data_IF_639336578256
#
_entry.id   IF_639336578256
#
_cell.length_a   1.000
_cell.length_b   1.000
_cell.length_c   1.000
_cell.angle_alpha   90.00
_cell.angle_beta   90.00
_cell.angle_gamma   90.00
#
_symmetry.space_group_name_H-M   'P 1'
#
loop_
_entity.id
_entity.type
_entity.pdbx_description
1 polymer ?
#
# COMPACT_ATOMS: atom_id res chain seq x y z
N UNK A 1 -51.17 37.53 -28.32
CA UNK A 1 -50.69 37.43 -27.09
C UNK A 1 -49.23 36.81 -27.41
N UNK A 2 -48.32 37.35 -27.16
CA UNK A 2 -47.01 37.21 -27.14
C UNK A 2 -46.10 38.16 -26.48
N UNK A 3 -45.00 37.43 -26.08
CA UNK A 3 -43.66 37.88 -25.42
C UNK A 3 -43.45 37.71 -23.91
N UNK A 4 -43.30 36.56 -23.65
CA UNK A 4 -42.97 35.75 -22.74
C UNK A 4 -41.43 34.58 -23.17
N UNK A 5 -40.76 34.47 -24.30
CA UNK A 5 -39.86 33.65 -24.30
C UNK A 5 -38.58 34.42 -24.92
N UNK A 6 -38.28 35.58 -24.88
CA UNK A 6 -37.28 36.33 -25.43
C UNK A 6 -36.33 36.70 -24.26
N UNK A 7 -36.31 36.59 -23.05
CA UNK A 7 -35.37 36.93 -21.96
C UNK A 7 -34.60 35.84 -21.75
N UNK A 8 -34.88 34.55 -21.30
CA UNK A 8 -34.11 33.42 -21.10
C UNK A 8 -32.73 32.83 -21.47
N UNK A 9 -33.21 32.96 -22.92
CA UNK A 9 -31.65 32.40 -23.93
C UNK A 9 -30.62 33.11 -23.29
N UNK A 10 -30.89 34.45 -23.48
CA UNK A 10 -29.47 35.60 -23.35
C UNK A 10 -28.36 35.65 -22.30
N UNK A 11 -29.00 34.79 -21.11
CA UNK A 11 -28.55 34.86 -19.85
C UNK A 11 -27.16 33.70 -19.76
N UNK A 12 -28.32 32.15 -20.51
CA UNK A 12 -27.22 31.03 -20.45
C UNK A 12 -25.87 30.84 -21.37
N UNK A 13 -25.97 31.86 -22.44
CA UNK A 13 -25.40 32.22 -23.52
C UNK A 13 -24.38 32.87 -22.97
N UNK A 14 -24.39 33.78 -22.41
CA UNK A 14 -23.16 34.95 -21.69
C UNK A 14 -22.34 34.05 -20.10
N UNK A 15 -22.94 33.19 -20.18
CA UNK A 15 -21.94 32.41 -19.12
C UNK A 15 -21.29 31.19 -19.94
N UNK A 16 -22.04 30.67 -20.72
CA UNK A 16 -21.05 29.88 -21.61
C UNK A 16 -19.34 30.47 -22.25
N UNK A 17 -19.28 31.64 -22.88
CA UNK A 17 -18.21 32.29 -23.35
C UNK A 17 -17.64 33.17 -22.26
N UNK A 18 -17.57 32.90 -20.59
CA UNK A 18 -16.48 33.61 -19.75
C UNK A 18 -15.92 32.56 -18.94
N UNK A 19 -16.21 31.17 -19.29
CA UNK A 19 -15.28 29.90 -18.92
C UNK A 19 -14.69 29.26 -20.24
N UNK A 20 -15.09 29.84 -21.52
CA UNK A 20 -14.03 29.29 -22.14
C UNK A 20 -12.52 30.09 -22.75
N UNK A 21 -12.58 30.80 -21.74
CA UNK A 21 -10.69 31.69 -21.96
C UNK A 21 -10.18 30.83 -20.14
N UNK A 22 -10.95 29.84 -19.22
CA UNK A 22 -10.37 29.08 -18.43
C UNK A 22 -10.56 27.44 -18.84
N UNK A 23 -9.36 28.08 -19.88
CA UNK A 23 -8.50 26.53 -19.88
C UNK A 23 -7.73 26.70 -18.84
N UNK A 24 -8.47 25.93 -17.72
CA UNK A 24 -7.72 25.66 -16.32
C UNK A 24 -7.41 24.18 -16.58
N UNK A 25 -5.39 24.69 -16.72
CA UNK A 25 -4.68 23.90 -17.12
C UNK A 25 -4.92 23.42 -15.94
N UNK A 26 -5.06 22.44 -16.29
CA UNK A 26 -4.77 21.06 -14.87
C UNK A 26 -3.83 20.73 -15.16
N UNK A 27 -2.77 22.01 -14.57
CA UNK A 27 -1.44 21.50 -14.31
C UNK A 27 -1.52 20.57 -13.34
N UNK A 28 -1.41 19.50 -13.83
CA UNK A 28 -0.94 18.27 -12.75
C UNK A 28 0.45 18.66 -12.22
N UNK A 29 -0.15 19.31 -10.85
CA UNK A 29 0.86 19.79 -9.71
C UNK A 29 1.22 18.68 -9.65
N UNK A 30 3.04 18.22 -10.14
CA UNK A 30 3.76 16.50 -9.40
C UNK A 30 4.07 17.14 -8.36
N UNK A 31 4.15 16.22 -7.68
CA UNK A 31 4.71 16.83 -6.17
C UNK A 31 6.63 16.44 -6.35
N UNK A 32 7.04 17.38 -5.77
CA UNK A 32 8.53 18.12 -6.16
C UNK A 32 9.20 16.22 -6.18
N UNK A 33 10.17 16.28 -7.26
CA UNK A 33 10.89 15.13 -7.32
C UNK A 33 11.00 14.27 -5.36
N UNK A 34 10.70 13.11 -5.37
CA UNK A 34 10.87 12.21 -3.87
C UNK A 34 9.46 13.18 -2.49
N UNK A 35 8.88 13.69 -2.93
CA UNK A 35 7.46 14.50 -2.67
C UNK A 35 6.20 13.63 -2.93
N UNK A 36 5.23 14.02 -1.98
CA UNK A 36 3.83 13.56 -2.40
C UNK A 36 3.10 14.50 -2.04
N UNK A 37 1.91 14.27 -2.38
CA UNK A 37 0.48 14.98 -2.41
C UNK A 37 -0.35 13.96 -1.69
N UNK A 38 -0.92 14.86 -0.89
CA UNK A 38 -2.12 14.04 0.03
C UNK A 38 -3.69 14.20 -0.95
N UNK A 39 -4.15 13.29 -1.59
CA UNK A 39 -5.63 13.21 -2.67
C UNK A 39 -6.43 13.10 -1.76
N UNK A 40 -6.32 12.39 -1.09
CA UNK A 40 -7.92 12.07 -0.22
C UNK A 40 -7.17 11.43 0.89
N UNK A 41 -8.34 11.19 1.80
CA UNK A 41 -7.91 10.52 3.00
C UNK A 41 -9.36 10.32 3.76
N UNK A 42 -9.43 8.68 3.67
CA UNK A 42 -10.45 7.35 3.44
C UNK A 42 -10.13 7.44 4.62
N UNK A 43 -11.79 6.69 5.46
CA UNK A 43 -12.11 6.15 6.75
C UNK A 43 -11.11 4.70 6.81
N UNK A 44 -10.60 4.43 8.14
CA UNK A 44 -9.90 3.15 8.20
C UNK A 44 -10.34 2.77 9.34
N UNK A 45 -10.55 1.51 10.08
CA UNK A 45 -11.06 0.85 11.17
C UNK A 45 -10.02 0.29 12.05
N UNK A 46 -10.19 1.48 13.23
CA UNK A 46 -9.21 1.70 14.45
C UNK A 46 -9.17 0.76 15.24
N UNK A 47 -9.39 -0.45 15.10
CA UNK A 47 -9.41 -1.69 15.56
C UNK A 47 -8.21 -3.07 14.29
N UNK A 48 -8.07 -2.26 13.30
CA UNK A 48 -7.08 -2.90 12.63
C UNK A 48 -5.60 -3.39 12.98
N UNK A 49 -4.85 -4.19 13.57
CA UNK A 49 -3.91 -3.83 13.23
C UNK A 49 -3.24 -4.47 12.16
N UNK A 50 -2.84 -3.04 11.31
CA UNK A 50 -2.15 -3.66 9.63
C UNK A 50 -1.21 -4.28 9.50
N UNK A 51 -1.34 -5.10 8.77
CA UNK A 51 -0.16 -6.14 8.37
C UNK A 51 0.39 -6.28 7.02
N UNK A 52 -0.52 -5.83 5.99
CA UNK A 52 -0.08 -5.99 4.84
C UNK A 52 -1.74 -5.58 4.12
N UNK A 53 -1.02 -5.09 2.98
CA UNK A 53 -2.23 -3.71 2.18
C UNK A 53 -2.25 -4.18 0.75
N UNK A 54 -3.32 -4.37 0.12
CA UNK A 54 -2.88 -4.24 -1.93
C UNK A 54 -4.04 -3.86 -2.19
N UNK A 55 -4.01 -3.74 -3.43
CA UNK A 55 -5.36 -3.12 -3.94
C UNK A 55 -5.13 -4.73 -5.29
N UNK A 56 -6.63 -5.53 -5.18
CA UNK A 56 -6.89 -6.07 -5.98
C UNK A 56 -8.62 -6.37 -6.77
N UNK A 57 -8.38 -6.59 -8.09
CA UNK A 57 -9.65 -6.16 -8.52
C UNK A 57 -10.86 -4.62 -7.86
N UNK A 58 -9.42 -3.65 -8.09
CA UNK A 58 -10.79 -2.29 -7.19
C UNK A 58 -10.93 -2.23 -6.26
N UNK A 59 -10.49 -3.09 -5.22
CA UNK A 59 -10.61 -3.07 -3.82
C UNK A 59 -9.58 -3.63 -3.34
N UNK A 60 -9.51 -2.86 -1.57
CA UNK A 60 -8.28 -2.84 -0.96
C UNK A 60 -8.49 -4.53 -0.28
N UNK A 61 -7.58 -5.03 -0.07
CA UNK A 61 -7.24 -6.15 0.81
C UNK A 61 -6.27 -6.04 1.86
N UNK A 62 -7.22 -6.11 3.08
CA UNK A 62 -6.13 -5.55 4.36
C UNK A 62 -5.97 -7.03 5.07
N UNK A 63 -4.39 -7.50 5.74
CA UNK A 63 -4.37 -8.00 6.29
C UNK A 63 -4.04 -7.46 8.28
N UNK A 64 -4.96 -8.87 9.07
CA UNK A 64 -4.56 -8.06 10.37
C UNK A 64 -3.73 -9.01 11.51
N UNK A 65 -2.69 -8.21 12.26
CA UNK A 65 -1.97 -8.94 13.27
C UNK A 65 -2.94 -9.08 14.96
N UNK A 66 -2.64 -9.49 15.50
CA UNK A 66 -2.44 -10.04 17.16
C UNK A 66 -3.65 -10.86 17.33
N UNK A 67 -2.65 -12.27 18.08
CA UNK A 67 -3.77 -13.63 18.90
C UNK A 67 -4.99 -13.46 19.01
N UNK A 68 -5.43 -14.23 17.88
CA UNK A 68 -7.16 -14.07 18.18
C UNK A 68 -7.73 -12.87 17.14
N UNK A 69 -7.63 -12.14 17.06
CA UNK A 69 -7.71 -11.03 16.10
C UNK A 69 -7.66 -11.23 14.57
N UNK A 70 -6.23 -11.41 14.28
CA UNK A 70 -6.04 -11.72 12.73
C UNK A 70 -7.13 -12.28 12.02
N UNK A 71 -7.23 -11.21 10.82
CA UNK A 71 -7.72 -11.70 9.76
C UNK A 71 -7.47 -11.46 8.16
N UNK A 72 -8.04 -11.41 7.35
CA UNK A 72 -8.28 -11.16 5.59
C UNK A 72 -8.97 -10.70 5.28
N UNK A 73 -9.43 -9.24 5.18
CA UNK A 73 -10.48 -8.81 4.69
C UNK A 73 -10.36 -7.77 3.30
N UNK A 74 -11.64 -8.29 2.64
CA UNK A 74 -11.83 -7.18 0.82
C UNK A 74 -12.31 -5.97 1.94
N UNK A 75 -12.01 -4.66 1.39
CA UNK A 75 -12.84 -3.82 2.31
C UNK A 75 -12.61 -2.64 0.78
N UNK A 76 -13.77 -1.79 0.96
CA UNK A 76 -14.49 -0.76 0.13
C UNK A 76 -13.03 0.54 0.63
N UNK A 77 -12.06 1.10 -0.50
CA UNK A 77 -11.30 1.89 -0.20
C UNK A 77 -11.83 3.42 0.43
N UNK A 78 -12.52 3.61 -0.31
CA UNK A 78 -13.52 5.34 -0.25
C UNK A 78 -14.26 5.13 1.19
N UNK A 79 -15.19 4.34 2.10
CA UNK A 79 -15.85 3.86 2.63
C UNK A 79 -15.15 3.25 4.01
N UNK A 80 -13.96 2.51 3.89
CA UNK A 80 -13.56 1.65 4.82
C UNK A 80 -14.52 0.56 5.26
N UNK A 81 -15.73 0.40 4.95
CA UNK A 81 -16.30 -0.88 5.02
C UNK A 81 -15.92 -2.23 4.53
N UNK A 82 -16.43 -3.16 4.89
CA UNK A 82 -15.67 -4.90 4.53
C UNK A 82 -16.73 -5.02 3.62
N UNK A 83 -16.77 -5.49 2.52
CA UNK A 83 -17.58 -6.60 1.96
C UNK A 83 -18.13 -7.36 2.09
N UNK A 84 -17.68 -8.45 3.58
CA UNK A 84 -18.27 -9.37 3.91
C UNK A 84 -17.49 -10.48 3.22
N UNK A 85 -16.59 -10.55 2.53
CA UNK A 85 -15.16 -11.32 2.16
C UNK A 85 -14.36 -10.96 3.43
N UNK A 86 -13.80 -12.57 4.04
CA UNK A 86 -13.20 -12.75 5.30
C UNK A 86 -12.65 -13.87 5.09
N UNK A 87 -11.14 -14.03 5.43
CA UNK A 87 -10.52 -15.10 5.83
C UNK A 87 -9.72 -14.90 7.29
N UNK A 88 -10.57 -15.94 8.52
CA UNK A 88 -9.78 -15.61 10.00
C UNK A 88 -8.68 -16.46 9.93
N UNK A 89 -7.78 -15.97 10.55
CA UNK A 89 -6.24 -16.99 11.20
C UNK A 89 -7.29 -17.92 12.26
N UNK A 90 -6.31 -18.74 12.19
CA UNK A 90 -6.43 -19.75 13.73
C UNK A 90 -6.22 -18.44 14.83
N UNK A 91 -6.60 -19.03 16.34
CA UNK A 91 -6.73 -17.93 17.06
C UNK A 91 -5.76 -17.86 17.50
N UNK A 92 -4.49 -18.43 17.20
CA UNK A 92 -3.04 -18.80 17.68
C UNK A 92 -2.20 -18.44 16.73
N UNK A 93 -2.63 -17.21 15.58
CA UNK A 93 -1.73 -17.11 14.65
C UNK A 93 -1.79 -15.59 14.46
N UNK A 94 -0.67 -15.03 14.39
CA UNK A 94 -0.48 -13.66 14.22
C UNK A 94 -0.61 -13.32 12.47
N UNK A 95 -1.48 -12.88 11.66
CA UNK A 95 -1.08 -12.78 10.42
C UNK A 95 -0.38 -11.39 10.50
N UNK A 96 0.39 -11.59 9.23
CA UNK A 96 1.27 -10.92 7.97
C UNK A 96 0.73 -10.23 6.55
N UNK A 97 2.16 -10.12 6.34
CA UNK A 97 1.86 -9.30 4.71
C UNK A 97 1.26 -10.23 4.31
N UNK A 98 0.04 -9.93 2.81
CA UNK A 98 -0.56 -10.66 1.75
C UNK A 98 -0.16 -10.41 1.12
N UNK A 99 -0.18 -11.01 -0.50
CA UNK A 99 -0.57 -10.38 -1.75
C UNK A 99 -1.36 -11.52 -2.81
N UNK A 100 -1.37 -11.09 -3.73
CA UNK A 100 -2.38 -11.76 -4.55
C UNK A 100 -1.65 -11.98 -5.49
N UNK A 101 -1.48 -13.59 -5.90
CA UNK A 101 -1.03 -14.03 -7.14
C UNK A 101 -1.80 -15.03 -8.19
N UNK A 102 -1.81 -14.70 -8.99
CA UNK A 102 -3.25 -15.68 -10.19
C UNK A 102 -4.66 -15.50 -9.25
N UNK A 103 -5.53 -16.37 -8.69
CA UNK A 103 -6.44 -16.64 -8.00
C UNK A 103 -6.58 -16.68 -6.74
N UNK A 104 -4.69 -16.38 -6.37
CA UNK A 104 -4.61 -16.97 -4.70
C UNK A 104 -4.06 -15.71 -3.55
N UNK A 105 -4.64 -15.56 -2.58
CA UNK A 105 -4.06 -14.87 -1.69
C UNK A 105 -3.28 -15.46 -0.98
N UNK A 106 -2.01 -15.24 -0.82
CA UNK A 106 -0.76 -15.81 0.05
C UNK A 106 -1.05 -14.81 0.94
N UNK A 107 -0.72 -15.43 2.49
CA UNK A 107 -0.65 -14.42 3.62
C UNK A 107 0.47 -15.56 4.48
N UNK A 108 1.59 -14.76 4.80
CA UNK A 108 2.65 -15.00 5.88
C UNK A 108 1.81 -14.71 7.60
N UNK A 109 2.89 -15.20 8.52
CA UNK A 109 2.25 -15.29 9.69
C UNK A 109 3.46 -14.81 10.34
N UNK A 110 3.80 -14.21 11.52
CA UNK A 110 5.01 -13.61 12.49
C UNK A 110 6.28 -14.72 12.54
N UNK A 111 5.78 -15.34 13.99
CA UNK A 111 6.89 -16.39 14.50
C UNK A 111 6.32 -18.15 13.79
N UNK A 112 5.27 -18.02 13.26
CA UNK A 112 4.74 -19.48 13.51
C UNK A 112 5.34 -20.52 12.11
N UNK A 113 6.37 -20.06 11.21
CA UNK A 113 6.90 -20.37 10.42
C UNK A 113 5.84 -21.05 9.33
N UNK A 114 4.42 -20.50 8.84
CA UNK A 114 3.36 -20.95 8.40
C UNK A 114 2.94 -20.14 7.35
N UNK A 115 2.65 -20.46 5.96
CA UNK A 115 1.86 -19.25 5.35
C UNK A 115 0.73 -19.85 4.97
N UNK A 116 -0.18 -19.10 4.39
CA UNK A 116 -1.78 -19.59 3.97
C UNK A 116 -1.74 -19.26 2.77
N UNK A 117 -2.70 -19.91 1.78
CA UNK A 117 -2.91 -19.97 0.51
C UNK A 117 -4.66 -20.16 0.51
N UNK A 118 -4.82 -18.82 0.22
CA UNK A 118 -6.99 -18.32 0.10
C UNK A 118 -7.13 -18.59 -1.30
N UNK A 119 -8.56 -18.87 -1.55
CA UNK A 119 -9.02 -18.67 -3.06
C UNK A 119 -9.59 -17.28 -2.50
N UNK A 120 -8.83 -16.45 -3.82
CA UNK A 120 -9.19 -15.19 -3.58
C UNK A 120 -10.81 -14.84 -3.75
N UNK A 121 -11.75 -15.61 -4.60
CA UNK A 121 -13.14 -15.74 -5.03
C UNK A 121 -13.77 -15.56 -3.51
N UNK A 122 -13.37 -16.55 -3.33
CA UNK A 122 -14.26 -17.33 -1.48
C UNK A 122 -14.29 -16.96 -0.28
N UNK A 123 -12.38 -16.66 -0.22
CA UNK A 123 -11.74 -16.37 1.35
C UNK A 123 -11.45 -18.28 1.65
N UNK A 124 -11.76 -19.27 0.84
CA UNK A 124 -11.91 -20.37 1.50
C UNK A 124 -10.02 -20.71 1.45
N UNK A 125 -9.17 -21.38 2.52
CA UNK A 125 -8.64 -21.51 2.74
C UNK A 125 -7.70 -22.98 1.46
N UNK A 126 -7.18 -22.86 0.42
CA UNK A 126 -6.88 -23.70 -0.13
C UNK A 126 -5.62 -24.90 0.72
N UNK A 127 -4.72 -24.14 0.84
CA UNK A 127 -3.79 -25.12 1.66
C UNK A 127 -2.98 -24.49 2.69
N UNK A 128 -2.30 -25.03 3.91
CA UNK A 128 -1.14 -24.03 4.30
C UNK A 128 0.29 -25.03 3.63
N UNK A 129 1.18 -23.67 4.25
CA UNK A 129 2.88 -23.88 4.06
C UNK A 129 3.88 -23.59 4.68
N UNK A 130 4.71 -24.32 4.59
CA UNK A 130 5.54 -23.93 5.70
C UNK A 130 7.02 -23.12 5.37
N UNK A 131 7.65 -21.97 5.59
CA UNK A 131 8.74 -21.25 4.94
C UNK A 131 9.56 -20.66 5.63
N UNK A 132 10.90 -20.57 5.50
CA UNK A 132 11.81 -20.56 6.39
C UNK A 132 12.66 -19.30 5.99
N UNK A 133 13.09 -17.93 6.69
CA UNK A 133 13.64 -16.28 6.38
C UNK A 133 15.04 -16.64 7.51
N UNK A 134 15.55 -16.11 7.55
CA UNK A 134 16.93 -15.67 8.46
C UNK A 134 16.37 -15.25 9.71
N UNK A 135 15.89 -14.93 10.39
CA UNK A 135 14.82 -14.29 11.37
C UNK A 135 14.05 -15.82 12.03
N UNK A 136 13.66 -16.22 11.00
CA UNK A 136 12.57 -17.39 10.98
C UNK A 136 11.22 -16.33 11.44
N UNK A 137 10.92 -15.30 11.48
CA UNK A 137 9.96 -14.88 11.14
C UNK A 137 9.37 -14.19 8.92
N UNK A 138 8.04 -13.78 9.39
CA UNK A 138 7.65 -13.42 7.81
C UNK A 138 6.97 -11.69 8.56
N UNK A 139 7.02 -10.73 7.65
CA UNK A 139 6.70 -9.76 7.35
C UNK A 139 5.75 -9.25 6.53
N UNK A 140 6.32 -8.41 5.72
CA UNK A 140 5.45 -8.13 4.30
C UNK A 140 5.66 -9.28 3.12
N UNK A 141 4.93 -9.02 2.72
CA UNK A 141 4.59 -9.78 1.25
C UNK A 141 4.03 -8.90 0.10
N UNK A 142 4.79 -9.10 -0.88
CA UNK A 142 4.15 -8.68 -2.33
C UNK A 142 4.53 -9.42 -3.24
N UNK A 143 4.56 -9.15 -4.81
CA UNK A 143 4.85 -9.82 -6.14
C UNK A 143 5.05 -9.30 -7.35
N UNK A 144 6.50 -9.66 -7.94
CA UNK A 144 6.36 -9.28 -9.47
C UNK A 144 5.93 -10.04 -10.29
N UNK A 145 4.47 -10.66 -9.60
CA UNK A 145 3.48 -11.79 -10.45
C UNK A 145 4.21 -12.88 -11.18
N UNK A 146 5.48 -13.27 -10.60
CA UNK A 146 6.18 -14.64 -10.75
C UNK A 146 6.18 -14.99 -9.00
N UNK A 147 7.05 -14.59 -8.59
CA UNK A 147 7.55 -14.94 -7.42
C UNK A 147 6.52 -14.07 -6.49
N UNK A 148 6.54 -14.50 -5.13
CA UNK A 148 6.20 -13.92 -3.69
C UNK A 148 7.09 -13.79 -3.34
N UNK A 149 7.43 -12.15 -2.86
CA UNK A 149 8.83 -11.35 -2.74
C UNK A 149 8.48 -11.13 -0.79
N UNK A 150 9.46 -11.49 0.07
CA UNK A 150 9.46 -11.56 1.41
C UNK A 150 10.08 -10.63 1.86
N UNK A 151 9.86 -10.05 3.31
CA UNK A 151 10.61 -9.61 4.45
C UNK A 151 10.26 -10.00 5.65
N UNK A 152 10.94 -10.18 6.54
CA UNK A 152 11.47 -10.90 8.05
C UNK A 152 11.94 -9.59 8.67
N UNK A 153 11.98 -8.34 9.00
CA UNK A 153 12.46 -7.49 9.90
C UNK A 153 14.26 -7.58 9.54
N UNK A 154 14.23 -8.35 8.78
CA UNK A 154 15.65 -8.04 8.21
C UNK A 154 16.44 -6.74 7.22
N UNK A 155 17.77 -6.59 6.78
CA UNK A 155 17.48 -6.36 5.62
C UNK A 155 17.72 -7.37 4.28
N UNK A 156 17.35 -8.37 4.39
CA UNK A 156 17.18 -9.42 3.27
C UNK A 156 15.65 -9.22 2.86
N UNK A 157 16.08 -9.75 1.63
CA UNK A 157 14.49 -9.44 1.17
C UNK A 157 14.19 -11.19 0.30
N UNK A 158 13.65 -11.87 0.60
CA UNK A 158 13.63 -13.41 -0.38
C UNK A 158 12.28 -13.24 -1.34
N UNK A 159 12.90 -14.14 -2.58
CA UNK A 159 11.69 -14.52 -3.59
C UNK A 159 11.57 -15.66 -3.51
N UNK A 160 10.90 -16.20 -3.40
CA UNK A 160 10.06 -17.68 -3.41
C UNK A 160 8.88 -17.77 -4.42
N UNK A 161 9.02 -19.09 -4.99
CA UNK A 161 8.36 -19.56 -6.04
C UNK A 161 6.99 -20.32 -5.34
N UNK A 162 6.00 -19.83 -6.11
CA UNK A 162 4.69 -20.07 -5.42
C UNK A 162 4.14 -21.18 -5.52
N UNK A 163 4.71 -22.27 -5.99
CA UNK A 163 4.33 -23.60 -6.38
C UNK A 163 4.89 -24.42 -5.27
N UNK A 164 6.29 -24.43 -5.04
CA UNK A 164 7.42 -25.22 -4.45
C UNK A 164 7.12 -24.41 -2.75
N UNK A 165 7.07 -23.33 -2.87
CA UNK A 165 7.47 -22.24 -1.41
C UNK A 165 9.14 -22.81 -1.29
N UNK A 166 9.32 -22.95 -2.35
CA UNK A 166 11.62 -22.85 -2.29
C UNK A 166 12.31 -21.23 -2.67
N UNK A 167 12.97 -20.83 -1.61
CA UNK A 167 13.48 -19.64 -2.05
C UNK A 167 14.61 -19.65 -3.47
N UNK A 168 14.29 -18.77 -3.87
CA UNK A 168 15.11 -19.25 -5.48
C UNK A 168 16.05 -17.69 -5.89
N UNK A 169 15.43 -16.86 -4.90
CA UNK A 169 16.17 -15.19 -4.96
C UNK A 169 16.47 -14.87 -3.35
N UNK A 170 17.42 -14.23 -2.96
CA UNK A 170 17.41 -12.98 -2.36
C UNK A 170 17.86 -11.71 -2.70
N UNK A 171 17.95 -11.01 -2.30
CA UNK A 171 18.66 -9.54 -2.61
C UNK A 171 19.19 -9.00 -0.66
N UNK A 172 19.65 -8.23 -0.81
CA UNK A 172 20.34 -7.30 0.45
C UNK A 172 19.88 -5.90 0.49
N UNK A 173 18.99 -5.28 0.86
CA UNK A 173 18.63 -4.35 0.82
C UNK A 173 19.31 -2.71 1.31
N UNK A 174 20.26 -1.76 0.35
CA UNK A 174 21.12 -1.34 1.25
C UNK A 174 20.63 0.23 0.81
N UNK A 175 21.21 1.42 1.71
CA UNK A 175 21.21 2.64 1.19
C UNK A 175 22.38 2.94 1.47
N UNK A 176 23.07 3.91 0.18
CA UNK A 176 24.32 4.09 0.41
C UNK A 176 25.38 3.08 0.64
N UNK A 177 25.26 1.56 0.23
CA UNK A 177 25.78 1.23 1.22
C UNK A 177 26.08 0.30 2.01
N UNK A 178 24.75 0.94 3.38
CA UNK A 178 24.88 0.36 4.48
C UNK A 178 23.45 -0.52 4.80
N UNK A 179 23.24 -1.61 5.17
CA UNK A 179 22.06 -2.61 5.39
C UNK A 179 21.32 -1.62 5.74
N UNK A 180 19.82 -1.57 5.49
CA UNK A 180 18.40 -1.14 6.21
C UNK A 180 18.38 -2.49 7.11
N UNK A 181 17.78 -1.91 8.12
CA UNK A 181 17.15 -3.20 8.43
C UNK A 181 15.78 -2.47 8.95
N UNK A 182 14.77 -3.61 9.89
CA UNK A 182 13.29 -3.32 9.97
C UNK A 182 12.23 -2.94 9.15
N UNK A 183 12.55 -4.03 7.82
CA UNK A 183 11.69 -3.86 6.78
C UNK A 183 10.63 -4.25 6.88
N UNK A 184 9.87 -3.77 6.65
CA UNK A 184 8.32 -4.51 6.80
C UNK A 184 7.49 -4.72 5.92
N UNK A 185 6.04 -4.12 5.91
CA UNK A 185 5.10 -4.08 4.43
C UNK A 185 6.13 -3.76 3.06
N UNK A 186 5.31 -4.81 1.90
CA UNK A 186 6.02 -4.40 1.05
C UNK A 186 4.82 -4.33 -0.16
N UNK A 187 5.35 -3.51 -1.32
CA UNK A 187 4.17 -3.20 -2.34
C UNK A 187 5.23 -3.24 -3.47
N UNK A 188 4.76 -4.22 -4.86
CA UNK A 188 5.70 -3.97 -5.95
C UNK A 188 4.86 -2.77 -7.17
N UNK A 189 5.53 -1.90 -6.87
CA UNK A 189 4.79 -0.54 -7.86
C UNK A 189 6.06 -0.59 -9.03
N UNK A 190 5.77 -0.69 -10.70
CA UNK A 190 6.51 -0.62 -11.69
C UNK A 190 7.86 -0.41 -11.29
N UNK A 191 8.08 -2.03 -11.31
CA UNK A 191 9.46 -2.63 -11.64
C UNK A 191 10.20 -2.27 -10.26
N UNK A 192 9.54 -1.24 -9.44
CA UNK A 192 9.87 -1.26 -8.09
C UNK A 192 9.58 -1.46 -7.08
N UNK A 193 10.36 -2.07 -5.80
CA UNK A 193 9.60 -2.91 -4.34
C UNK A 193 9.91 -1.63 -3.81
N UNK A 194 8.91 -1.33 -3.13
CA UNK A 194 8.60 -0.11 -2.20
C UNK A 194 7.93 -1.21 -0.51
N UNK A 195 8.87 -0.34 0.15
CA UNK A 195 8.85 -0.73 1.83
C UNK A 195 8.59 0.18 2.73
N UNK A 196 7.59 -0.15 3.73
CA UNK A 196 7.79 -0.02 5.34
C UNK A 196 9.15 0.08 6.15
N UNK A 197 9.58 1.07 6.51
CA UNK A 197 10.49 0.76 7.64
C UNK A 197 10.07 0.97 9.43
N UNK A 198 9.37 -0.14 9.72
CA UNK A 198 8.95 -0.16 11.09
C UNK A 198 9.78 0.61 12.06
N UNK A 199 9.23 1.51 13.02
CA UNK A 199 9.29 2.30 13.64
C UNK A 199 10.06 3.98 12.97
N UNK A 200 9.85 4.13 11.60
CA UNK A 200 9.99 5.11 11.09
C UNK A 200 8.69 5.54 10.35
N UNK A 201 8.37 6.59 9.64
CA UNK A 201 7.65 7.48 8.99
C UNK A 201 8.09 7.27 7.46
N UNK A 202 9.08 6.27 6.96
CA UNK A 202 9.94 6.53 5.69
C UNK A 202 9.10 4.76 4.91
N UNK A 203 8.79 5.57 3.50
CA UNK A 203 8.87 4.44 2.57
C UNK A 203 10.05 4.37 1.54
N UNK A 204 10.76 3.02 1.22
CA UNK A 204 11.55 3.12 0.96
C UNK A 204 11.44 2.61 -0.90
N UNK A 205 11.82 3.01 -1.79
CA UNK A 205 11.88 3.18 -3.02
C UNK A 205 13.16 2.25 -3.00
N UNK A 206 13.37 0.82 -3.58
CA UNK A 206 14.02 -0.39 -3.88
C UNK A 206 14.18 -0.91 -5.22
N UNK A 207 15.26 -0.47 -5.86
CA UNK A 207 15.27 -1.86 -6.72
C UNK A 207 15.39 -3.22 -6.56
N UNK A 208 14.84 -3.95 -6.93
CA UNK A 208 14.43 -5.19 -6.84
C UNK A 208 15.32 -6.17 -7.49
N UNK A 209 16.02 -5.66 -8.15
CA UNK A 209 17.66 -6.62 -8.59
C UNK A 209 18.53 -6.59 -7.88
N UNK A 210 18.93 -5.26 -7.78
CA UNK A 210 20.44 -5.24 -6.74
C UNK A 210 20.38 -4.96 -5.52
N UNK A 211 18.78 -4.43 -4.53
CA UNK A 211 18.79 -4.00 -3.40
C UNK A 211 19.18 -2.67 -2.91
N UNK A 212 19.75 -1.83 -3.97
CA UNK A 212 19.63 -0.57 -3.57
C UNK A 212 17.99 0.51 -3.78
N UNK A 213 18.56 1.05 -2.34
CA UNK A 213 17.65 2.07 -2.18
C UNK A 213 18.00 3.62 -3.32
N UNK A 214 16.98 3.26 -3.95
CA UNK A 214 16.55 4.65 -4.92
C UNK A 214 16.04 6.15 -4.88
N UNK A 215 15.48 5.58 -3.85
CA UNK A 215 14.54 7.07 -3.25
C UNK A 215 14.69 6.41 -1.31
N UNK A 216 14.08 7.27 -0.65
CA UNK A 216 13.49 7.43 0.51
C UNK A 216 12.44 8.37 0.60
N UNK A 217 10.86 8.19 0.62
CA UNK A 217 9.82 8.91 0.68
C UNK A 217 9.65 9.07 2.35
N UNK A 218 9.81 10.65 2.40
CA UNK A 218 9.62 10.98 3.62
C UNK A 218 8.01 11.18 4.32
N UNK A 219 7.35 10.72 4.92
CA UNK A 219 5.48 10.99 4.91
C UNK A 219 5.40 11.37 6.68
N UNK A 220 6.17 12.11 7.31
CA UNK A 220 6.03 12.62 8.53
C UNK A 220 5.09 12.94 8.81
N UNK A 221 4.33 13.67 7.87
CA UNK A 221 3.40 14.34 8.14
C UNK A 221 2.31 13.74 8.35
N UNK A 222 2.12 12.16 7.55
CA UNK A 222 0.93 11.61 7.55
C UNK A 222 0.30 11.07 8.96
N UNK A 223 1.24 10.63 10.03
CA UNK A 223 0.95 10.56 11.43
C UNK A 223 0.48 11.58 12.23
N UNK A 224 0.69 13.23 11.56
CA UNK A 224 -0.32 13.99 11.66
C UNK A 224 -1.69 14.75 11.72
N UNK A 225 -1.81 13.75 10.52
CA UNK A 225 -3.49 14.04 10.11
C UNK A 225 -4.58 12.64 10.21
N UNK A 226 -4.01 11.63 11.17
CA UNK A 226 -4.61 10.36 11.67
C UNK A 226 -5.00 11.32 12.95
N UNK A 227 -6.42 10.11 13.64
CA UNK A 227 -6.13 11.12 15.08
C UNK A 227 -6.52 10.18 16.34
N UNK A 228 -6.69 9.17 16.12
CA UNK A 228 -6.98 7.76 16.92
C UNK A 228 -5.80 7.39 17.86
N UNK A 229 -4.09 7.24 17.70
CA UNK A 229 -2.94 6.64 18.03
C UNK A 229 -3.27 7.21 19.73
N UNK A 230 -3.35 8.98 19.64
CA UNK A 230 -3.77 9.12 21.05
C UNK A 230 -4.90 8.93 21.97
N UNK A 231 -5.81 8.40 21.43
CA UNK A 231 -6.49 8.05 22.28
C UNK A 231 -6.56 6.46 22.37
N UNK A 232 -5.31 5.77 22.36
CA UNK A 232 -5.40 4.63 22.61
C UNK A 232 -4.32 4.32 24.22
N UNK A 233 -5.15 3.65 24.99
CA UNK A 233 -5.49 3.62 26.53
C UNK A 233 -4.36 2.65 27.04
N UNK A 234 -3.85 1.74 26.14
CA UNK A 234 -2.90 0.69 26.12
C UNK A 234 -1.34 1.04 25.86
N UNK A 235 -0.67 1.05 26.63
CA UNK A 235 0.71 1.98 25.61
C UNK A 235 0.95 0.79 25.21
N UNK A 236 1.50 -0.31 24.83
CA UNK A 236 2.37 -1.33 24.29
C UNK A 236 1.57 -0.70 22.67
N UNK A 237 0.25 -1.02 23.00
CA UNK A 237 -0.68 -0.80 21.57
C UNK A 237 -0.41 0.67 20.78
N UNK A 238 -0.56 1.98 21.86
CA UNK A 238 -0.26 3.04 21.29
C UNK A 238 1.46 3.24 20.63
N UNK A 239 2.30 2.38 21.11
CA UNK A 239 3.73 2.39 20.85
C UNK A 239 3.84 1.74 19.35
N UNK A 240 2.83 0.91 19.16
CA UNK A 240 3.11 -0.17 17.97
C UNK A 240 1.92 0.37 17.04
N UNK A 241 1.27 1.43 16.92
CA UNK A 241 0.33 1.79 16.52
C UNK A 241 1.29 2.80 15.02
N UNK A 242 2.19 2.13 14.47
CA UNK A 242 3.51 3.10 13.49
C UNK A 242 2.30 2.88 12.15
N UNK A 243 2.78 3.88 11.15
CA UNK A 243 2.63 3.58 9.69
C UNK A 243 3.23 2.27 9.05
N UNK A 244 2.21 1.31 8.55
CA UNK A 244 2.46 0.02 8.44
C UNK A 244 1.26 0.18 7.13
N UNK A 245 1.85 -0.27 5.73
CA UNK A 245 0.10 -0.52 4.45
C UNK A 245 0.99 0.17 3.44
N UNK A 246 1.32 -0.15 2.46
CA UNK A 246 1.14 0.16 1.42
C UNK A 246 0.72 -0.78 0.17
N UNK A 247 -0.70 0.07 -0.73
CA UNK A 247 -1.12 -0.43 -1.68
C UNK A 247 -0.85 0.71 -2.44
N UNK A 248 -0.65 -0.10 -3.92
CA UNK A 248 -0.97 0.76 -4.82
C UNK A 248 -2.21 0.25 -6.00
N UNK A 249 -2.95 1.46 -6.45
CA UNK A 249 -3.72 1.43 -7.26
C UNK A 249 -3.50 1.53 -8.49
N UNK A 250 -3.29 0.57 -9.70
CA UNK A 250 -3.21 1.03 -11.04
C UNK A 250 -4.14 1.61 -11.86
N UNK A 251 -5.41 1.68 -11.72
CA UNK A 251 -6.30 2.45 -11.90
C UNK A 251 -6.15 4.12 -12.13
N UNK A 252 -6.20 4.58 -11.17
CA UNK A 252 -5.81 6.33 -10.67
C UNK A 252 -4.25 6.47 -10.75
N UNK A 253 -3.07 5.55 -10.20
CA UNK A 253 -2.24 5.79 -10.10
C UNK A 253 -1.49 6.23 -8.77
N UNK A 254 -2.46 6.27 -7.81
CA UNK A 254 -1.93 6.17 -6.52
C UNK A 254 -1.43 5.26 -5.46
N UNK A 255 -0.79 5.59 -4.52
CA UNK A 255 -0.37 4.91 -3.56
C UNK A 255 -1.61 5.34 -2.11
N UNK A 256 -1.91 4.08 -1.58
CA UNK A 256 -2.53 4.49 -0.65
C UNK A 256 -2.07 3.36 1.08
N UNK A 257 -1.62 4.60 1.74
CA UNK A 257 -0.79 4.51 2.85
C UNK A 257 -1.52 4.59 4.22
N UNK A 258 -1.37 3.67 4.90
CA UNK A 258 -2.06 3.78 6.27
C UNK A 258 -0.78 3.33 7.46
N UNK A 259 -1.55 3.34 8.62
CA UNK A 259 -1.01 2.19 9.94
C UNK A 259 -1.49 1.45 10.76
N UNK A 260 -0.87 1.20 11.76
CA UNK A 260 -1.46 0.35 12.47
C UNK A 260 -2.61 1.00 13.40
N UNK A 261 -3.62 0.47 13.80
CA UNK A 261 -4.52 1.09 14.81
C UNK A 261 -5.22 2.77 14.23
N UNK A 262 -4.64 3.30 12.67
CA UNK A 262 -4.98 4.48 12.04
C UNK A 262 -6.66 4.81 12.11
N UNK A 263 -7.23 5.86 12.28
CA UNK A 263 -8.35 5.98 11.60
C UNK A 263 -8.47 6.46 10.00
N UNK A 264 -7.38 6.67 9.36
CA UNK A 264 -6.92 6.84 7.85
C UNK A 264 -6.32 5.90 7.48
N UNK A 265 -6.66 6.18 6.00
CA UNK A 265 -6.12 5.40 4.80
C UNK A 265 -5.88 6.82 3.66
N UNK A 266 -4.53 6.91 3.77
CA UNK A 266 -3.98 8.32 2.54
C UNK A 266 -4.29 7.93 1.25
N UNK A 267 -4.67 8.31 0.49
CA UNK A 267 -4.50 8.26 -1.13
C UNK A 267 -3.38 9.24 -1.31
N UNK A 268 -2.30 8.83 -2.07
CA UNK A 268 -1.62 9.68 -2.44
C UNK A 268 -0.99 9.98 -3.55
N UNK A 269 -0.99 10.59 -4.17
CA UNK A 269 -0.09 10.88 -5.77
C UNK A 269 1.31 11.33 -5.29
N UNK A 270 1.99 9.94 -5.53
CA UNK A 270 3.59 10.39 -5.59
C UNK A 270 4.27 10.81 -7.04
N UNK A 271 5.59 11.72 -6.89
CA UNK A 271 6.33 12.11 -7.70
C UNK A 271 7.50 10.32 -8.16
N UNK A 272 6.80 9.50 -8.93
CA UNK A 272 7.61 8.58 -9.77
C UNK A 272 8.53 9.31 -10.49
N UNK A 273 10.12 8.59 -10.37
CA UNK A 273 10.71 9.22 -11.49
C UNK A 273 10.62 8.92 -12.88
N UNK A 274 9.77 7.90 -13.08
CA UNK A 274 9.12 7.46 -14.72
C UNK A 274 8.48 8.56 -14.86
N UNK A 275 7.84 9.32 -14.21
CA UNK A 275 6.69 10.70 -14.67
C UNK A 275 7.61 11.66 -14.86
N UNK A 276 9.25 11.99 -14.82
CA UNK A 276 9.42 12.81 -15.58
C UNK A 276 9.87 12.88 -17.06
N UNK A 277 8.86 14.12 -17.58
CA UNK A 277 9.34 14.11 -19.03
C UNK A 277 10.87 14.31 -19.30
N UNK A 278 11.23 13.20 -20.44
CA UNK A 278 12.56 13.07 -20.73
C UNK A 278 12.70 14.23 -21.71
N UNK A 279 13.19 15.11 -20.80
CA UNK A 279 13.26 16.53 -21.94
C UNK A 279 14.33 16.06 -22.95
N UNK A 280 14.44 15.95 -24.25
CA UNK A 280 14.94 15.75 -25.17
C UNK A 280 15.62 17.02 -26.05
N UNK A 281 17.07 17.17 -25.42
CA UNK A 281 17.19 17.67 -25.13
C UNK A 281 17.88 17.93 -26.90
N UNK A 282 17.29 18.99 -28.08
CA UNK A 282 17.26 19.48 -29.29
C UNK A 282 18.41 19.98 -28.97
N UNK A 283 19.90 19.57 -29.46
CA UNK A 283 21.14 20.24 -29.79
C UNK A 283 20.97 20.38 -31.20
N UNK A 284 21.14 21.67 -31.40
CA UNK A 284 21.03 22.18 -32.76
C UNK A 284 22.19 23.30 -33.04
#
# INVERSE_FOLDING_TARGET
>A
MGITVLVLVSICALAAESFAGFDAIQRRVYAPPGGFYVVNIHPHNVSSFTEGLLFDRGMLLESTGLDGQSYIREIDARTGLSTGKEFKFPPDIFGEGITVLGNTIYALTYQAKKGFAINRDSFKLLRSFDFETNTGEGWGMTTDQTHLIVSDGSSTIYFFDQKSMAKVREITVTNNGQPVININELEYVRDELFANVWLTTNILRIDPISGNVKEVLKMERLQYLESNVENIRESWRKVDAVMNGIAFNPENNHLYVTGKLWDAVFELQVALASDTPHVRTFDG
#
